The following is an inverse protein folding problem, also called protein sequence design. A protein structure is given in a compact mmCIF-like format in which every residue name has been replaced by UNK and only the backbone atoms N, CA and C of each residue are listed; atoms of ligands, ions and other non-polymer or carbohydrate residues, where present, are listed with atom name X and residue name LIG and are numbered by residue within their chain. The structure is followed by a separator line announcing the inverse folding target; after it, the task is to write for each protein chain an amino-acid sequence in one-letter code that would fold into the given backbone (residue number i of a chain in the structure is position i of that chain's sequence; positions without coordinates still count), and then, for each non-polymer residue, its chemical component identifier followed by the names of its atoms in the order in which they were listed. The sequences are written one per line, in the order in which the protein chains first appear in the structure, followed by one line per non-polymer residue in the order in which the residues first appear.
data_IF_314451222874
#
_entry.id   IF_314451222874
#
_cell.length_a   1.000
_cell.length_b   1.000
_cell.length_c   1.000
_cell.angle_alpha   90.00
_cell.angle_beta   90.00
_cell.angle_gamma   90.00
#
_symmetry.space_group_name_H-M   'P 1'
#
loop_
_entity.id
_entity.type
_entity.pdbx_description
1 polymer ?
#
# COMPACT_ATOMS: atom_id res chain seq x y z
N UNK A 1 9.21 45.79 54.82
CA UNK A 1 8.41 43.96 54.54
C UNK A 1 7.91 43.76 53.82
N UNK A 2 7.90 44.29 52.61
CA UNK A 2 6.68 43.30 51.20
C UNK A 2 7.65 43.01 50.46
N UNK A 3 8.71 41.83 50.17
CA UNK A 3 9.08 41.57 49.41
C UNK A 3 9.07 40.33 48.72
N UNK A 4 9.34 39.41 49.90
CA UNK A 4 9.33 38.21 50.30
C UNK A 4 7.99 36.72 49.64
N UNK A 5 6.45 37.79 49.17
CA UNK A 5 5.13 36.91 49.43
C UNK A 5 5.00 36.54 47.77
N UNK A 6 5.66 37.45 47.08
CA UNK A 6 5.28 37.57 45.65
C UNK A 6 6.71 37.01 44.83
N UNK A 7 7.29 35.84 45.12
CA UNK A 7 8.21 35.22 44.45
C UNK A 7 7.81 33.94 44.16
N UNK A 8 6.86 33.22 45.38
CA UNK A 8 6.94 31.91 45.54
C UNK A 8 5.43 31.40 44.63
N UNK A 9 4.62 32.44 43.87
CA UNK A 9 3.73 32.46 43.19
C UNK A 9 3.77 31.79 41.65
N UNK A 10 4.86 32.92 41.25
CA UNK A 10 5.36 32.90 39.82
C UNK A 10 5.94 31.22 39.44
N UNK A 11 6.68 30.82 41.21
CA UNK A 11 7.48 29.36 40.57
C UNK A 11 6.71 28.51 40.50
N UNK A 12 5.66 28.16 41.33
CA UNK A 12 4.53 26.95 41.11
C UNK A 12 3.85 27.39 39.79
N UNK A 13 3.62 28.08 39.53
CA UNK A 13 2.76 28.04 37.84
C UNK A 13 3.94 28.12 36.55
N UNK A 14 5.25 27.93 36.20
CA UNK A 14 5.89 27.68 35.67
C UNK A 14 6.24 26.36 35.76
N UNK A 15 6.51 25.54 37.33
CA UNK A 15 6.88 24.12 37.42
C UNK A 15 5.44 23.66 36.95
N UNK A 16 4.56 24.01 37.16
CA UNK A 16 3.28 23.09 36.97
C UNK A 16 2.90 22.99 35.30
N UNK A 17 3.44 24.14 34.57
CA UNK A 17 3.78 24.15 32.98
C UNK A 17 4.74 23.43 32.24
N UNK A 18 5.64 23.40 33.25
CA UNK A 18 7.14 22.48 32.83
C UNK A 18 6.55 20.89 32.57
N UNK A 19 5.76 20.22 33.85
CA UNK A 19 5.47 19.13 34.06
C UNK A 19 4.40 19.01 32.81
N UNK A 20 3.37 19.41 32.48
CA UNK A 20 2.76 19.06 31.40
C UNK A 20 3.34 18.87 29.83
N UNK A 21 4.72 20.12 29.91
CA UNK A 21 4.98 19.98 28.53
C UNK A 21 5.79 18.10 28.38
N UNK A 22 6.60 17.80 29.54
CA UNK A 22 7.38 16.36 29.76
C UNK A 22 6.32 15.62 29.86
N UNK A 23 4.84 15.37 29.87
CA UNK A 23 4.29 14.54 29.79
C UNK A 23 4.10 14.13 28.83
N UNK A 24 3.24 15.21 27.96
CA UNK A 24 3.12 15.51 26.65
C UNK A 24 4.51 14.98 25.12
N UNK A 25 5.65 15.03 25.65
CA UNK A 25 6.88 14.62 25.20
C UNK A 25 6.66 13.53 25.46
N UNK A 26 6.85 12.53 26.42
CA UNK A 26 7.06 11.45 26.69
C UNK A 26 5.85 10.42 26.09
N UNK A 27 4.17 10.81 25.91
CA UNK A 27 3.72 10.48 25.20
C UNK A 27 3.73 9.85 23.98
N UNK A 28 4.62 11.24 23.25
CA UNK A 28 4.79 11.45 21.23
C UNK A 28 6.12 10.47 21.38
N UNK A 29 6.78 10.18 22.16
CA UNK A 29 8.38 9.62 22.42
C UNK A 29 7.70 8.24 22.17
N UNK A 30 6.65 7.61 22.73
CA UNK A 30 6.12 6.74 22.82
C UNK A 30 5.59 6.36 21.78
N UNK A 31 4.38 7.33 21.24
CA UNK A 31 3.58 6.80 20.25
C UNK A 31 4.80 6.54 18.78
N UNK A 32 5.88 7.52 18.92
CA UNK A 32 6.65 7.29 17.30
C UNK A 32 7.35 6.23 17.62
N UNK A 33 7.52 5.57 18.98
CA UNK A 33 7.90 4.16 18.42
C UNK A 33 7.54 3.08 18.50
N UNK A 34 6.38 2.78 18.54
CA UNK A 34 5.14 2.50 18.55
C UNK A 34 5.13 2.20 16.75
N UNK A 35 5.25 3.30 16.11
CA UNK A 35 5.01 3.55 15.36
C UNK A 35 6.11 3.02 13.74
N UNK A 36 7.16 3.23 14.67
CA UNK A 36 8.45 2.39 14.04
C UNK A 36 8.60 1.25 13.92
N UNK A 37 8.09 0.83 15.25
CA UNK A 37 7.81 -0.57 15.16
C UNK A 37 6.55 -1.54 14.76
N UNK A 38 5.78 -1.08 14.49
CA UNK A 38 4.64 -1.65 12.98
C UNK A 38 5.30 -1.56 11.58
N UNK A 39 6.76 -1.01 11.43
CA UNK A 39 7.66 -1.25 10.10
C UNK A 39 6.71 -0.22 9.17
N UNK A 40 6.32 1.00 9.49
CA UNK A 40 6.27 1.31 8.06
C UNK A 40 7.28 1.21 6.87
N UNK A 41 6.77 2.25 5.63
CA UNK A 41 7.89 2.12 4.99
C UNK A 41 9.56 3.17 5.37
N UNK A 42 10.45 3.20 4.51
CA UNK A 42 11.14 3.46 5.31
C UNK A 42 12.05 4.86 5.09
N UNK A 43 11.23 5.24 4.42
CA UNK A 43 10.96 7.15 4.74
C UNK A 43 10.20 7.26 5.83
N UNK A 44 9.39 6.96 5.66
CA UNK A 44 8.15 6.91 6.96
C UNK A 44 8.68 6.62 8.38
N UNK A 45 9.45 5.74 8.44
CA UNK A 45 10.50 5.24 9.75
C UNK A 45 11.55 6.61 9.61
N UNK A 46 12.08 7.12 9.07
CA UNK A 46 13.13 8.22 9.11
C UNK A 46 12.62 9.48 9.66
N UNK A 47 11.55 9.46 8.97
CA UNK A 47 10.87 11.15 9.73
C UNK A 47 10.42 11.26 11.04
N UNK A 48 9.77 9.62 11.32
CA UNK A 48 9.46 9.48 12.74
C UNK A 48 10.77 9.30 13.41
N UNK A 49 11.84 8.67 13.05
CA UNK A 49 13.14 9.02 14.26
C UNK A 49 13.26 10.01 14.47
N UNK A 50 13.31 10.84 13.09
CA UNK A 50 13.86 12.49 13.45
C UNK A 50 13.17 13.64 13.98
N UNK A 51 11.73 13.02 14.34
CA UNK A 51 10.63 13.91 15.20
C UNK A 51 10.91 13.58 16.56
N UNK A 52 11.44 12.02 16.98
CA UNK A 52 11.49 11.10 18.20
C UNK A 52 12.71 11.96 18.80
N UNK A 53 13.87 12.29 17.80
CA UNK A 53 15.41 12.34 18.80
C UNK A 53 15.10 14.20 19.14
N UNK A 54 13.86 14.84 18.14
CA UNK A 54 14.01 16.21 18.42
C UNK A 54 13.15 16.13 20.24
N UNK A 55 12.03 15.35 20.26
CA UNK A 55 11.73 15.00 21.36
C UNK A 55 12.25 14.51 22.55
N UNK A 56 13.60 13.85 22.22
CA UNK A 56 14.66 13.17 23.16
C UNK A 56 15.58 14.13 23.63
N UNK A 57 15.17 15.74 22.77
CA UNK A 57 16.13 16.62 23.49
C UNK A 57 17.49 16.91 22.48
N UNK A 58 17.79 15.89 21.66
CA UNK A 58 18.66 16.22 20.37
C UNK A 58 18.50 17.72 19.92
N UNK A 59 19.87 17.94 19.53
CA UNK A 59 19.96 19.04 18.54
C UNK A 59 20.09 18.73 17.42
N UNK A 60 19.44 19.60 16.73
CA UNK A 60 19.48 19.75 15.09
C UNK A 60 20.73 19.37 14.84
N UNK A 61 21.38 19.90 14.99
CA UNK A 61 22.72 19.41 14.13
C UNK A 61 23.25 18.10 14.46
N UNK A 62 23.06 17.32 15.44
CA UNK A 62 23.51 16.08 15.50
C UNK A 62 22.41 15.19 15.31
N UNK A 63 21.19 15.28 14.89
CA UNK A 63 20.03 14.76 13.95
C UNK A 63 20.23 14.55 12.56
N UNK A 64 21.03 16.29 12.01
CA UNK A 64 21.56 15.82 10.41
C UNK A 64 23.02 15.06 10.64
N UNK A 65 23.35 14.72 11.45
CA UNK A 65 24.75 14.27 11.21
C UNK A 65 24.19 12.45 11.51
N UNK A 66 23.16 12.05 12.16
CA UNK A 66 22.90 10.77 12.48
C UNK A 66 21.82 10.24 11.34
N UNK A 67 21.06 11.11 11.04
CA UNK A 67 19.93 10.52 9.83
C UNK A 67 20.69 10.78 8.53
N UNK A 68 21.41 11.61 8.01
CA UNK A 68 21.79 12.58 6.79
C UNK A 68 20.72 13.48 6.16
N UNK A 69 20.07 14.31 7.36
CA UNK A 69 18.96 15.02 6.62
C UNK A 69 19.28 16.38 6.93
N UNK A 70 18.51 17.56 5.69
CA UNK A 70 19.17 19.13 6.34
C UNK A 70 17.49 19.36 7.46
N UNK A 71 18.13 20.71 8.15
CA UNK A 71 18.01 20.88 8.67
C UNK A 71 16.10 21.18 8.42
N UNK A 72 15.92 21.86 7.77
CA UNK A 72 14.39 22.34 6.96
C UNK A 72 13.71 20.70 7.12
N UNK A 73 14.13 20.07 6.70
CA UNK A 73 13.41 18.59 6.21
C UNK A 73 12.73 18.25 8.17
N UNK A 74 13.75 18.40 9.19
CA UNK A 74 14.00 17.79 10.30
C UNK A 74 12.43 19.05 11.13
N UNK A 75 12.56 20.05 10.88
CA UNK A 75 11.58 21.00 11.11
C UNK A 75 10.09 20.98 10.85
N UNK A 76 10.10 20.60 9.22
CA UNK A 76 9.30 20.00 8.73
C UNK A 76 8.15 19.06 9.31
N UNK A 77 9.26 17.70 9.40
CA UNK A 77 8.45 16.92 10.44
C UNK A 77 7.75 17.01 11.58
N UNK A 78 8.48 18.02 11.94
CA UNK A 78 8.32 18.22 13.67
C UNK A 78 6.65 19.14 13.53
N UNK A 79 6.40 20.09 12.45
CA UNK A 79 5.46 20.76 12.49
C UNK A 79 4.78 20.00 11.83
N UNK A 80 4.96 19.12 11.16
CA UNK A 80 3.58 18.44 10.22
C UNK A 80 2.96 17.05 11.20
N UNK A 81 3.81 16.46 12.82
CA UNK A 81 3.50 15.95 13.49
C UNK A 81 3.21 16.84 14.59
N UNK A 82 3.06 17.97 14.79
CA UNK A 82 2.06 18.71 15.56
C UNK A 82 0.99 19.42 15.33
N UNK A 83 1.13 19.08 14.02
CA UNK A 83 -0.38 19.71 13.13
C UNK A 83 -1.33 18.37 13.14
N UNK A 84 -0.81 17.75 12.29
CA UNK A 84 -1.93 15.91 12.24
C UNK A 84 -1.40 14.96 12.84
N UNK A 85 -0.26 14.76 14.21
CA UNK A 85 0.05 13.82 14.37
C UNK A 85 1.00 12.65 13.51
N UNK A 86 0.61 11.22 13.66
CA UNK A 86 1.49 9.86 12.96
C UNK A 86 1.03 10.27 11.13
N UNK A 87 0.05 10.84 11.34
CA UNK A 87 -0.66 10.84 9.37
C UNK A 87 0.57 12.13 8.70
N UNK A 88 0.86 12.72 9.69
CA UNK A 88 1.03 14.13 9.03
C UNK A 88 2.78 13.47 8.55
N UNK A 89 3.18 12.46 9.09
CA UNK A 89 4.41 11.42 8.69
C UNK A 89 4.45 10.75 7.64
N UNK A 90 3.11 10.22 7.43
CA UNK A 90 2.87 9.50 6.09
C UNK A 90 3.48 9.76 4.82
N UNK A 91 3.17 9.30 3.75
CA UNK A 91 3.43 9.81 2.70
C UNK A 91 2.45 9.62 1.91
N UNK A 92 1.80 10.97 1.65
CA UNK A 92 0.34 11.37 0.78
C UNK A 92 0.47 11.54 -0.87
N UNK A 93 1.73 10.62 -1.13
CA UNK A 93 2.14 10.29 -2.61
C UNK A 93 0.88 9.96 -3.18
N UNK A 94 -0.31 9.94 -3.86
CA UNK A 94 -1.13 9.05 -4.64
C UNK A 94 -0.49 9.10 -5.77
N UNK A 95 1.06 8.72 -6.21
CA UNK A 95 0.79 8.90 -7.54
C UNK A 95 0.03 10.19 -9.01
N UNK A 96 0.45 9.59 -10.32
CA UNK A 96 -0.61 10.46 -11.22
C UNK A 96 -2.05 9.61 -11.29
N UNK A 97 -2.94 10.99 -11.21
CA UNK A 97 -4.36 10.67 -11.78
C UNK A 97 -4.21 9.31 -13.17
N UNK A 98 -4.98 8.68 -12.68
CA UNK A 98 -5.34 7.40 -13.66
C UNK A 98 -6.17 8.36 -15.00
N UNK A 99 -6.08 7.75 -16.10
CA UNK A 99 -6.55 7.68 -17.07
C UNK A 99 -8.46 7.64 -16.76
N UNK A 100 -8.53 6.68 -16.77
CA UNK A 100 -9.85 6.28 -16.21
C UNK A 100 -10.41 6.33 -14.56
N UNK A 101 -11.13 6.79 -14.82
CA UNK A 101 -12.11 6.70 -13.23
C UNK A 101 -11.73 5.56 -12.87
N UNK A 102 -12.45 5.44 -11.37
CA UNK A 102 -12.68 4.48 -10.78
C UNK A 102 -14.33 3.37 -11.13
N UNK A 103 -15.00 4.18 -11.51
CA UNK A 103 -16.44 3.45 -12.08
C UNK A 103 -16.34 2.97 -13.29
N UNK A 104 -15.12 4.06 -14.52
CA UNK A 104 -14.70 3.41 -15.83
C UNK A 104 -13.80 2.19 -15.37
N UNK A 105 -12.65 2.12 -15.03
CA UNK A 105 -12.22 1.19 -14.65
C UNK A 105 -12.78 -0.02 -14.27
N UNK A 106 -14.10 0.29 -13.20
CA UNK A 106 -14.75 -1.50 -12.69
C UNK A 106 -15.93 -1.77 -13.80
N UNK A 107 -16.11 -0.87 -14.68
CA UNK A 107 -16.60 -0.99 -16.08
C UNK A 107 -15.94 -1.99 -17.29
N UNK A 108 -14.52 -1.59 -17.22
CA UNK A 108 -13.89 -1.95 -18.03
C UNK A 108 -13.14 -3.60 -17.68
N UNK A 109 -12.94 -3.87 -16.46
CA UNK A 109 -12.61 -4.44 -15.46
C UNK A 109 -13.25 -5.77 -16.14
N UNK A 110 -14.78 -5.65 -15.75
CA UNK A 110 -16.01 -6.34 -15.88
C UNK A 110 -16.26 -6.88 -17.37
N UNK A 111 -15.95 -6.04 -18.10
CA UNK A 111 -16.03 -6.39 -19.44
C UNK A 111 -15.27 -7.28 -20.46
N UNK A 112 -13.58 -7.23 -19.31
CA UNK A 112 -12.65 -7.82 -19.63
C UNK A 112 -12.77 -9.80 -19.40
N UNK A 113 -13.58 -9.46 -17.92
CA UNK A 113 -14.12 -10.82 -17.46
C UNK A 113 -14.99 -11.87 -18.62
N UNK A 114 -15.62 -10.83 -19.59
CA UNK A 114 -16.66 -11.54 -20.32
C UNK A 114 -15.79 -12.39 -21.51
N UNK A 115 -14.95 -12.31 -21.58
CA UNK A 115 -14.14 -13.27 -22.56
C UNK A 115 -13.10 -13.95 -22.29
N UNK A 116 -12.92 -15.04 -22.92
CA UNK A 116 -11.48 -16.28 -22.55
C UNK A 116 -10.22 -15.66 -23.12
N UNK A 117 -9.82 -15.07 -24.41
CA UNK A 117 -9.05 -14.62 -24.63
C UNK A 117 -9.33 -13.23 -25.58
N UNK A 118 -8.29 -12.40 -25.64
CA UNK A 118 -8.55 -10.89 -25.95
C UNK A 118 -7.64 -10.67 -26.99
N UNK A 119 -7.56 -9.89 -28.13
CA UNK A 119 -6.52 -8.87 -28.93
C UNK A 119 -6.30 -7.70 -27.66
N UNK A 120 -5.45 -7.45 -27.97
CA UNK A 120 -5.00 -5.79 -27.61
C UNK A 120 -5.35 -5.16 -28.38
N UNK A 121 -5.57 -4.89 -29.75
CA UNK A 121 -6.54 -3.59 -30.37
C UNK A 121 -8.02 -3.43 -29.58
N UNK A 122 -8.60 -4.83 -29.59
CA UNK A 122 -9.80 -4.89 -29.39
C UNK A 122 -10.29 -3.84 -27.92
N UNK A 123 -9.18 -3.64 -26.79
CA UNK A 123 -9.33 -3.26 -25.57
C UNK A 123 -8.73 -1.51 -26.42
N UNK A 124 -7.58 -1.29 -27.16
CA UNK A 124 -7.44 -0.13 -27.32
C UNK A 124 -8.18 0.62 -27.97
N UNK A 125 -9.18 -0.10 -28.86
CA UNK A 125 -10.43 0.26 -29.58
C UNK A 125 -11.46 0.70 -28.64
N UNK A 126 -12.00 -0.14 -27.95
CA UNK A 126 -13.16 0.50 -26.85
C UNK A 126 -12.45 1.09 -26.05
N UNK A 127 -11.10 1.24 -25.63
CA UNK A 127 -10.82 2.84 -24.50
C UNK A 127 -11.13 4.13 -25.67
N UNK A 128 -10.91 3.74 -26.54
CA UNK A 128 -10.71 4.97 -27.46
C UNK A 128 -12.03 5.35 -27.89
N UNK A 129 -12.82 4.40 -28.03
CA UNK A 129 -14.24 5.04 -28.41
C UNK A 129 -14.92 5.06 -27.34
N UNK A 130 -14.61 4.26 -26.40
CA UNK A 130 -16.19 4.85 -25.03
C UNK A 130 -15.85 5.71 -24.09
N UNK A 131 -14.47 5.53 -23.72
CA UNK A 131 -13.90 7.00 -22.78
C UNK A 131 -12.82 7.42 -23.79
N UNK A 132 -12.16 7.97 -24.96
CA UNK A 132 -11.68 8.90 -25.05
C UNK A 132 -10.04 8.61 -24.84
N UNK A 133 -9.68 7.36 -23.94
CA UNK A 133 -8.65 7.03 -23.81
C UNK A 133 -7.21 6.11 -24.41
N UNK A 134 -6.49 6.96 -24.80
CA UNK A 134 -5.48 6.21 -25.62
C UNK A 134 -4.45 6.82 -24.71
N UNK A 135 -3.73 5.08 -24.57
CA UNK A 135 -2.62 5.45 -23.54
C UNK A 135 -1.13 5.58 -24.31
N UNK A 136 0.15 5.94 -24.19
CA UNK A 136 1.17 5.91 -24.45
C UNK A 136 1.72 4.78 -24.50
N UNK A 137 1.86 3.98 -23.57
CA UNK A 137 2.30 3.32 -23.66
C UNK A 137 1.36 1.38 -23.36
N UNK A 138 2.00 0.60 -24.52
CA UNK A 138 1.18 -0.74 -24.80
C UNK A 138 1.10 -1.76 -23.09
N UNK A 139 2.44 -0.92 -22.15
CA UNK A 139 2.41 -1.99 -20.61
C UNK A 139 1.06 -1.39 -20.05
N UNK A 140 0.70 0.01 -20.01
CA UNK A 140 -0.55 0.13 -19.14
C UNK A 140 -1.67 -0.86 -19.77
N UNK A 141 -1.98 -0.84 -21.00
CA UNK A 141 -3.08 -1.87 -21.44
C UNK A 141 -2.68 -3.23 -20.93
N UNK A 142 -1.50 -3.93 -21.03
CA UNK A 142 -1.28 -5.37 -20.17
C UNK A 142 -1.48 -4.77 -18.57
N UNK A 143 -1.33 -3.97 -18.19
CA UNK A 143 -1.68 -3.82 -16.36
C UNK A 143 -3.04 -4.13 -16.48
N UNK A 144 -4.02 -3.31 -17.07
CA UNK A 144 -5.46 -3.31 -16.86
C UNK A 144 -6.06 -4.84 -17.54
N UNK A 145 -5.03 -5.81 -18.41
CA UNK A 145 -5.13 -7.65 -18.50
C UNK A 145 -5.32 -7.86 -17.38
N UNK A 146 -3.79 -7.97 -16.33
CA UNK A 146 -3.46 -8.30 -15.02
C UNK A 146 -4.43 -7.53 -14.04
N UNK A 147 -4.98 -6.38 -13.57
CA UNK A 147 -6.07 -6.05 -13.32
C UNK A 147 -7.11 -6.92 -13.07
N UNK A 148 -7.55 -7.33 -14.62
CA UNK A 148 -9.00 -7.93 -14.74
C UNK A 148 -8.43 -9.40 -14.13
N UNK A 149 -7.35 -10.03 -13.90
CA UNK A 149 -7.02 -11.06 -13.69
C UNK A 149 -6.55 -12.43 -14.52
N UNK A 150 -6.76 -11.77 -16.02
CA UNK A 150 -6.08 -11.99 -17.17
C UNK A 150 -4.40 -12.55 -17.52
N UNK A 151 -4.48 -13.92 -17.46
CA UNK A 151 -2.93 -13.84 -17.59
C UNK A 151 -2.24 -14.57 -19.21
N UNK A 152 -0.89 -13.74 -19.21
CA UNK A 152 -1.30 -13.93 -20.88
C UNK A 152 -0.02 -15.19 -20.92
N UNK A 153 -1.03 -16.34 -21.16
CA UNK A 153 -1.07 -17.89 -21.64
C UNK A 153 -0.99 -17.97 -23.18
N UNK A 154 -0.03 -18.54 -23.43
CA UNK A 154 0.19 -18.85 -24.83
C UNK A 154 -0.81 -20.55 -25.16
N UNK A 155 -2.17 -20.21 -24.85
CA UNK A 155 -3.15 -21.72 -25.18
C UNK A 155 -2.97 -22.03 -26.86
N UNK A 156 -2.29 -23.61 -26.30
CA UNK A 156 -2.57 -24.30 -27.70
C UNK A 156 -3.86 -24.87 -28.07
N UNK A 157 -4.60 -24.70 -28.57
CA UNK A 157 -5.90 -25.12 -28.71
C UNK A 157 -5.53 -26.93 -28.84
N UNK A 158 -4.79 -27.18 -29.31
CA UNK A 158 -4.58 -28.93 -29.71
C UNK A 158 -3.18 -28.97 -29.40
N UNK A 159 -2.87 -30.05 -28.42
CA UNK A 159 -1.25 -30.40 -28.85
C UNK A 159 -1.11 -31.29 -30.01
N UNK A 160 -0.14 -30.89 -30.71
CA UNK A 160 0.47 -30.84 -32.04
C UNK A 160 0.60 -32.76 -32.14
N UNK A 161 1.28 -32.88 -31.14
CA UNK A 161 1.63 -34.36 -30.63
C UNK A 161 0.87 -35.38 -30.39
N UNK A 162 -0.49 -35.29 -30.36
CA UNK A 162 -1.55 -35.69 -29.83
C UNK A 162 -2.21 -36.44 -30.99
N UNK A 163 -1.92 -37.77 -30.23
CA UNK A 163 -2.48 -39.05 -31.31
C UNK A 163 -3.85 -39.54 -30.79
N UNK A 164 -4.87 -39.53 -31.47
CA UNK A 164 -6.06 -39.16 -31.11
C UNK A 164 -6.47 -40.57 -30.99
N UNK A 165 -6.03 -42.17 -31.12
CA UNK A 165 -6.20 -43.21 -31.01
C UNK A 165 -5.14 -43.64 -29.10
N UNK A 166 -4.03 -42.81 -28.88
CA UNK A 166 -3.61 -42.71 -27.67
C UNK A 166 -4.60 -41.83 -26.70
N UNK A 167 -5.49 -40.93 -27.03
CA UNK A 167 -5.79 -40.38 -26.08
C UNK A 167 -7.46 -40.79 -26.13
N UNK A 168 -8.02 -41.44 -26.73
CA UNK A 168 -9.31 -42.42 -27.12
C UNK A 168 -9.27 -43.29 -25.84
N UNK A 169 -7.67 -44.58 -26.01
CA UNK A 169 -7.42 -45.18 -25.20
C UNK A 169 -7.05 -45.23 -23.72
N UNK A 170 -6.85 -43.97 -23.33
CA UNK A 170 -6.28 -42.81 -21.93
C UNK A 170 -7.80 -42.72 -21.45
N UNK A 171 -8.60 -42.23 -22.42
CA UNK A 171 -10.29 -42.01 -22.00
C UNK A 171 -10.75 -43.26 -21.03
N UNK A 172 -11.02 -44.55 -22.22
CA UNK A 172 -11.77 -45.67 -22.34
C UNK A 172 -10.91 -45.96 -20.51
N UNK A 173 -9.62 -45.77 -20.59
CA UNK A 173 -8.50 -46.53 -19.42
C UNK A 173 -8.85 -45.61 -18.02
N UNK A 174 -8.98 -44.48 -18.30
CA UNK A 174 -9.54 -43.45 -16.76
C UNK A 174 -11.04 -44.18 -16.39
N UNK A 175 -12.00 -44.06 -17.44
CA UNK A 175 -13.36 -44.22 -17.01
C UNK A 175 -13.74 -45.02 -15.62
N UNK A 176 -13.27 -46.17 -15.98
CA UNK A 176 -12.87 -47.18 -14.47
C UNK A 176 -12.96 -46.00 -13.34
N UNK A 177 -11.86 -45.35 -13.05
CA UNK A 177 -11.20 -44.67 -11.91
C UNK A 177 -12.17 -43.78 -11.67
N UNK A 178 -12.70 -42.71 -12.82
CA UNK A 178 -13.58 -41.26 -12.29
C UNK A 178 -14.98 -42.38 -11.33
N UNK A 179 -15.61 -43.63 -11.94
CA UNK A 179 -16.78 -44.10 -11.40
C UNK A 179 -16.33 -45.06 -10.33
N UNK A 180 -15.42 -44.88 -9.37
CA UNK A 180 -14.72 -45.60 -8.32
C UNK A 180 -14.84 -44.02 -7.39
N UNK A 181 -14.44 -43.09 -7.41
CA UNK A 181 -14.55 -42.00 -6.77
C UNK A 181 -15.86 -41.63 -6.54
N UNK A 182 -16.86 -41.63 -7.36
CA UNK A 182 -18.58 -41.12 -7.41
C UNK A 182 -19.36 -42.39 -6.39
N UNK A 183 -18.74 -43.60 -6.55
CA UNK A 183 -19.51 -44.71 -5.95
C UNK A 183 -18.63 -44.41 -4.37
N UNK A 184 -17.40 -43.90 -3.84
CA UNK A 184 -16.62 -44.06 -2.61
C UNK A 184 -17.80 -42.49 -2.14
N UNK A 185 -17.68 -41.11 -2.24
CA UNK A 185 -18.55 -40.29 -1.96
C UNK A 185 -20.25 -40.45 -1.86
N UNK A 186 -20.56 -41.72 -2.64
CA UNK A 186 -22.29 -41.42 -1.73
C UNK A 186 -22.58 -42.66 -1.32
N UNK A 187 -21.43 -43.41 -0.92
CA UNK A 187 -21.15 -44.01 0.57
C UNK A 187 -20.77 -43.40 1.89
N UNK A 188 -20.76 -42.29 1.84
CA UNK A 188 -20.08 -41.69 3.18
C UNK A 188 -20.49 -40.31 3.24
N UNK A 189 -21.65 -40.10 2.37
CA UNK A 189 -23.44 -39.13 2.71
C UNK A 189 -24.09 -39.62 3.67
#
# INVERSE_FOLDING_TARGET
MKSQHLQATTLAGEVSQQYLKEETALNAIAELQDFIDMCPDAREVRKALAVKLVYQGYLYDEIQKILDVSRGSITGWKQAYEETGIDGLRLNYKGRKSYLNAKQLQEVLSWLQTKDCWELGELEYQLAFEYDVVYESKQSYYDLFSEAGISWKKTTKVNPKADENAVAEKKKRLKHCWQITEKKSKQES
#
